data_IF_445706845487
#
_entry.id   IF_445706845487
#
_cell.length_a   1.000
_cell.length_b   1.000
_cell.length_c   1.000
_cell.angle_alpha   90.00
_cell.angle_beta   90.00
_cell.angle_gamma   90.00
#
_symmetry.space_group_name_H-M   'P 1'
#
loop_
_entity.id
_entity.type
_entity.pdbx_description
1 polymer ?
#
# COMPACT_ATOMS: atom_id res chain seq x y z
N UNK A 1 -17.56 -48.09 -6.28
CA UNK A 1 -16.82 -47.35 -5.14
C UNK A 1 -15.17 -46.64 -5.95
N UNK A 2 -14.43 -47.32 -6.30
CA UNK A 2 -13.57 -46.51 -6.46
C UNK A 2 -12.96 -45.35 -7.91
N UNK A 3 -14.48 -45.72 -8.63
CA UNK A 3 -14.58 -44.26 -9.60
C UNK A 3 -14.60 -43.29 -9.02
N UNK A 4 -15.71 -42.95 -7.66
CA UNK A 4 -16.35 -42.28 -6.82
C UNK A 4 -15.17 -41.68 -6.15
N UNK A 5 -14.05 -42.83 -5.50
CA UNK A 5 -13.23 -41.80 -4.77
C UNK A 5 -12.37 -41.40 -5.49
N UNK A 6 -11.65 -41.58 -6.96
CA UNK A 6 -11.19 -41.02 -7.78
C UNK A 6 -11.19 -39.85 -8.32
N UNK A 7 -12.67 -39.78 -8.65
CA UNK A 7 -13.42 -38.05 -8.89
C UNK A 7 -13.52 -37.42 -7.54
N UNK A 8 -13.73 -37.70 -6.09
CA UNK A 8 -13.44 -36.87 -5.36
C UNK A 8 -11.71 -36.68 -4.73
N UNK A 9 -10.94 -37.33 -5.45
CA UNK A 9 -9.38 -37.28 -4.97
C UNK A 9 -9.23 -35.92 -6.13
N UNK A 10 -9.43 -36.09 -7.18
CA UNK A 10 -9.16 -34.94 -8.43
C UNK A 10 -10.35 -34.02 -8.26
N UNK A 11 -10.90 -33.81 -7.85
CA UNK A 11 -11.71 -32.54 -7.31
C UNK A 11 -11.11 -32.45 -6.38
N UNK A 12 -10.57 -32.85 -5.23
CA UNK A 12 -9.89 -32.41 -4.03
C UNK A 12 -8.33 -31.31 -4.59
N UNK A 13 -7.50 -32.30 -5.33
CA UNK A 13 -6.71 -31.58 -5.49
C UNK A 13 -6.51 -30.56 -6.71
N UNK A 14 -8.16 -30.39 -7.36
CA UNK A 14 -7.90 -29.35 -8.53
C UNK A 14 -8.52 -28.01 -7.44
N UNK A 15 -9.08 -28.41 -6.32
CA UNK A 15 -9.55 -27.39 -5.71
C UNK A 15 -8.08 -27.00 -4.30
N UNK A 16 -7.38 -27.49 -4.40
CA UNK A 16 -5.97 -27.11 -3.73
C UNK A 16 -5.13 -26.20 -4.81
N UNK A 17 -5.43 -26.82 -6.14
CA UNK A 17 -4.70 -25.79 -6.94
C UNK A 17 -4.66 -24.68 -7.43
N UNK A 18 -6.45 -24.29 -7.04
CA UNK A 18 -7.00 -23.36 -7.47
C UNK A 18 -6.24 -21.67 -5.96
N UNK A 19 -6.73 -23.02 -4.71
CA UNK A 19 -6.24 -21.94 -3.69
C UNK A 19 -4.69 -21.49 -3.73
N UNK A 20 -3.92 -22.50 -4.28
CA UNK A 20 -2.02 -21.91 -4.56
C UNK A 20 -2.06 -20.83 -5.65
N UNK A 21 -3.04 -20.60 -6.23
CA UNK A 21 -2.98 -19.63 -7.60
C UNK A 21 -3.33 -18.09 -6.63
N UNK A 22 -4.19 -18.20 -5.65
CA UNK A 22 -4.27 -17.07 -5.03
C UNK A 22 -3.57 -16.30 -4.36
N UNK A 23 -2.29 -16.08 -5.15
CA UNK A 23 -1.14 -14.68 -4.39
C UNK A 23 -1.93 -13.69 -5.04
N UNK A 24 -2.78 -13.53 -4.21
CA UNK A 24 -3.31 -11.80 -4.02
C UNK A 24 -1.88 -11.31 -3.21
N UNK A 25 -1.23 -10.98 -4.10
CA UNK A 25 -0.43 -9.74 -3.25
C UNK A 25 -1.02 -9.02 -2.94
N UNK A 26 -1.01 -8.64 -1.24
CA UNK A 26 -2.25 -8.08 -0.74
C UNK A 26 -2.16 -6.29 -1.83
N UNK A 27 -3.10 -5.99 -2.23
CA UNK A 27 -3.30 -4.61 -3.00
C UNK A 27 -2.67 -3.76 -2.39
N UNK A 28 -1.88 -3.22 -2.18
CA UNK A 28 -1.28 -2.11 -1.20
C UNK A 28 -2.51 -0.79 -1.77
N UNK A 29 -2.01 -0.16 -0.94
CA UNK A 29 -2.57 0.96 -0.93
C UNK A 29 -1.85 2.10 -2.31
N UNK A 30 -2.47 2.59 -2.90
CA UNK A 30 -2.18 3.61 -4.28
C UNK A 30 -0.49 2.73 -4.92
N UNK A 31 -0.42 1.12 -4.63
CA UNK A 31 0.63 0.56 -4.64
C UNK A 31 1.63 0.86 -3.72
N UNK A 32 1.25 1.27 -2.57
CA UNK A 32 2.34 1.28 -1.21
C UNK A 32 1.88 -0.15 -0.17
N UNK A 33 3.11 -0.86 -0.29
CA UNK A 33 2.06 -1.89 1.19
C UNK A 33 2.12 -1.13 1.93
N UNK A 34 1.54 -1.95 3.00
CA UNK A 34 1.22 -1.39 4.83
C UNK A 34 2.58 -0.98 5.45
N UNK A 35 3.70 -1.36 5.05
CA UNK A 35 4.87 -1.61 5.75
C UNK A 35 5.69 -0.29 4.94
N UNK A 36 5.04 0.09 3.86
CA UNK A 36 5.89 0.91 2.88
C UNK A 36 5.01 2.59 3.57
N UNK A 37 3.71 2.48 3.62
CA UNK A 37 2.82 3.94 4.69
C UNK A 37 3.37 4.06 6.00
N UNK A 38 3.36 2.49 7.01
CA UNK A 38 4.06 3.03 7.95
C UNK A 38 5.37 3.31 8.04
N UNK A 39 6.23 3.27 6.99
CA UNK A 39 7.84 4.07 6.88
C UNK A 39 7.63 5.60 6.63
N UNK A 40 6.65 5.66 5.98
CA UNK A 40 6.36 7.09 5.32
C UNK A 40 5.62 8.11 6.75
N UNK A 41 5.12 6.83 7.87
CA UNK A 41 3.88 8.19 8.38
C UNK A 41 4.74 8.69 9.65
N UNK A 42 5.89 8.76 10.20
CA UNK A 42 6.88 9.81 11.03
C UNK A 42 6.85 11.12 10.42
N UNK A 43 7.14 11.08 8.83
CA UNK A 43 7.44 12.48 8.25
C UNK A 43 6.34 12.81 7.82
N UNK A 44 4.84 12.42 7.94
CA UNK A 44 3.90 12.77 8.04
C UNK A 44 2.68 13.26 9.24
N UNK A 45 3.02 12.85 10.09
CA UNK A 45 2.04 12.84 11.09
C UNK A 45 1.71 14.03 11.71
N UNK A 46 0.92 14.51 12.17
CA UNK A 46 0.57 15.69 13.10
C UNK A 46 1.21 16.00 14.15
N UNK A 47 1.36 14.94 15.31
CA UNK A 47 2.11 15.24 16.17
C UNK A 47 3.62 14.35 16.20
N UNK A 48 4.66 14.99 16.76
CA UNK A 48 5.93 15.06 16.27
C UNK A 48 6.55 14.72 15.46
N UNK A 49 6.45 14.61 14.26
CA UNK A 49 6.95 14.71 12.79
C UNK A 49 8.36 14.67 12.75
N UNK A 50 9.34 13.86 12.30
CA UNK A 50 10.56 14.06 11.52
C UNK A 50 10.45 14.65 10.04
N UNK A 51 11.66 15.70 10.29
CA UNK A 51 11.65 16.50 9.27
C UNK A 51 11.80 15.58 7.82
N UNK A 52 13.01 14.51 8.33
CA UNK A 52 13.61 13.69 7.49
C UNK A 52 13.12 12.55 6.62
N UNK A 53 12.42 12.13 6.41
CA UNK A 53 11.77 10.66 5.67
C UNK A 53 12.81 9.56 5.13
N UNK A 54 12.73 8.12 6.45
CA UNK A 54 13.52 7.38 6.06
C UNK A 54 13.69 7.18 4.49
N UNK A 55 14.72 5.91 4.14
CA UNK A 55 14.91 5.40 2.72
C UNK A 55 14.44 4.78 2.65
N UNK A 56 13.68 3.83 3.50
CA UNK A 56 12.78 2.59 3.09
C UNK A 56 11.00 3.68 2.80
N UNK A 57 10.72 4.60 3.36
CA UNK A 57 9.66 5.35 2.73
C UNK A 57 9.90 6.02 1.15
N UNK A 58 10.88 6.53 0.82
CA UNK A 58 11.79 7.68 -0.29
C UNK A 58 11.34 6.07 -1.40
N UNK A 59 12.01 4.77 -1.12
CA UNK A 59 11.42 3.93 -1.90
C UNK A 59 10.31 3.15 -1.97
N UNK A 60 9.70 3.18 -1.14
CA UNK A 60 7.92 3.05 -0.91
C UNK A 60 6.72 4.16 -1.92
N UNK A 61 7.61 5.02 -1.86
CA UNK A 61 6.84 6.34 -2.70
C UNK A 61 7.53 6.71 -3.91
N UNK A 62 8.53 6.31 -4.44
CA UNK A 62 8.82 6.12 -5.50
C UNK A 62 8.33 5.17 -6.73
N UNK A 63 7.66 4.26 -5.97
CA UNK A 63 6.24 3.16 -6.91
C UNK A 63 5.04 3.95 -6.79
N UNK A 64 4.80 4.40 -5.49
CA UNK A 64 3.69 4.70 -5.19
C UNK A 64 2.83 5.57 -6.66
N UNK A 65 1.67 5.37 -6.66
CA UNK A 65 1.04 6.02 -7.27
C UNK A 65 0.24 6.90 -6.58
N UNK A 66 1.26 8.44 -7.00
CA UNK A 66 0.72 9.39 -6.16
C UNK A 66 -0.40 10.42 -6.16
N UNK A 67 -0.92 10.07 -7.67
CA UNK A 67 -2.59 10.25 -8.66
C UNK A 67 -3.46 10.27 -7.37
N UNK A 68 -3.54 8.61 -7.10
CA UNK A 68 -4.21 7.74 -6.37
C UNK A 68 -3.56 8.19 -5.00
N UNK A 69 -2.83 8.68 -4.28
CA UNK A 69 -2.52 8.84 -2.70
C UNK A 69 -3.06 10.43 -2.66
N UNK A 70 -3.28 11.14 -3.80
CA UNK A 70 -3.91 12.92 -3.86
C UNK A 70 -5.41 11.91 -3.19
N UNK A 71 -6.07 11.24 -3.97
CA UNK A 71 -8.02 11.71 -3.65
C UNK A 71 -8.03 11.45 -1.98
N UNK A 72 -6.95 11.20 -1.55
CA UNK A 72 -7.03 11.04 -0.24
C UNK A 72 -6.79 12.76 0.81
N UNK A 73 -6.06 13.50 0.16
CA UNK A 73 -6.04 14.36 0.96
C UNK A 73 -6.72 15.50 1.51
N UNK A 74 -7.94 15.01 1.15
CA UNK A 74 -9.20 15.39 1.85
C UNK A 74 -9.98 14.37 2.73
N UNK A 75 -9.43 13.60 2.72
CA UNK A 75 -10.39 12.29 3.30
C UNK A 75 -10.66 12.21 4.59
N UNK A 76 -11.47 11.81 5.43
CA UNK A 76 -11.43 11.68 6.97
C UNK A 76 -10.64 10.55 7.45
N UNK A 77 -9.70 9.91 5.96
CA UNK A 77 -8.48 8.85 7.23
C UNK A 77 -7.46 9.59 7.62
N UNK A 78 -7.59 11.09 6.78
CA UNK A 78 -5.90 11.79 7.57
C UNK A 78 -6.39 11.97 8.74
N UNK A 79 -7.39 11.79 9.32
CA UNK A 79 -7.90 12.54 10.91
C UNK A 79 -7.59 11.66 11.66
N UNK A 80 -7.95 10.06 10.72
CA UNK A 80 -8.19 8.26 11.58
C UNK A 80 -6.71 8.33 12.07
N UNK A 81 -5.81 8.61 11.03
CA UNK A 81 -4.42 7.23 11.39
C UNK A 81 -3.42 9.27 11.98
N UNK A 82 -3.95 9.89 12.10
CA UNK A 82 -3.12 12.09 12.72
C UNK A 82 -2.08 11.82 11.38
N UNK A 83 -2.31 11.93 10.37
CA UNK A 83 -1.30 12.33 9.02
C UNK A 83 -1.26 13.95 8.57
N UNK A 84 -0.57 14.67 8.81
CA UNK A 84 -0.88 16.28 7.79
C UNK A 84 -0.85 15.93 6.47
N UNK A 85 -1.69 16.96 5.76
CA UNK A 85 -2.10 16.49 4.58
C UNK A 85 -1.10 17.60 3.88
N UNK A 86 -0.42 18.55 4.37
CA UNK A 86 0.64 19.34 3.76
C UNK A 86 1.61 18.66 3.92
N UNK A 87 2.47 17.95 4.66
CA UNK A 87 3.40 17.45 5.14
C UNK A 87 3.70 16.28 3.98
N UNK A 88 2.33 15.68 3.63
CA UNK A 88 1.98 14.81 2.63
C UNK A 88 2.33 14.85 1.58
N UNK A 89 1.89 16.29 1.30
CA UNK A 89 1.88 16.86 -0.04
C UNK A 89 3.43 17.16 -0.26
N UNK A 90 4.55 17.67 0.71
CA UNK A 90 5.74 18.09 0.51
C UNK A 90 6.68 16.77 0.70
N UNK A 91 6.23 15.56 0.79
CA UNK A 91 7.21 14.41 0.87
C UNK A 91 7.56 14.11 -0.19
N UNK A 92 7.02 13.89 -1.79
CA UNK A 92 7.66 13.70 -2.70
C UNK A 92 9.04 14.51 -2.92
N UNK A 93 8.85 15.80 -2.79
CA UNK A 93 9.83 16.56 -3.18
C UNK A 93 11.07 15.95 -2.18
N UNK A 94 10.72 16.48 -0.71
CA UNK A 94 11.29 15.37 0.30
C UNK A 94 12.43 14.53 0.02
N UNK A 95 12.30 13.47 -0.87
CA UNK A 95 12.62 11.80 -1.89
C UNK A 95 12.71 12.61 -3.03
N UNK A 96 12.75 13.75 -3.69
CA UNK A 96 12.98 13.74 -5.12
C UNK A 96 12.46 13.27 -5.70
N UNK A 97 11.00 13.37 -5.54
CA UNK A 97 10.33 12.41 -6.58
C UNK A 97 9.48 13.69 -7.53
N UNK A 98 9.10 13.80 -8.21
CA UNK A 98 8.13 14.90 -9.14
C UNK A 98 6.47 14.72 -8.65
N UNK A 99 5.73 15.58 -7.62
CA UNK A 99 4.47 15.69 -7.62
C UNK A 99 4.30 15.78 -8.96
N UNK A 100 2.46 14.77 -9.09
CA UNK A 100 1.84 15.32 -9.92
C UNK A 100 1.17 16.94 -9.65
N UNK A 101 0.71 17.66 -10.84
CA UNK A 101 0.29 19.21 -11.27
C UNK A 101 -1.15 19.92 -10.31
N UNK A 102 -1.91 18.41 -9.85
CA UNK A 102 -3.21 19.02 -9.47
C UNK A 102 -3.03 18.60 -7.92
N UNK A 103 -2.36 18.51 -7.03
CA UNK A 103 -1.41 17.91 -5.50
C UNK A 103 -0.49 18.29 -5.76
#
# INVERSE_FOLDING_TARGET
>A
MEKKLRAVAIALVAMLLVVAASTEAAQGLCNMSDDGLAACKPAIAVKKPVDKPSDACCAALADADLQCLCKYKSSGMLKYFEIDANRAMQLPAKCNITAPSQC
#
